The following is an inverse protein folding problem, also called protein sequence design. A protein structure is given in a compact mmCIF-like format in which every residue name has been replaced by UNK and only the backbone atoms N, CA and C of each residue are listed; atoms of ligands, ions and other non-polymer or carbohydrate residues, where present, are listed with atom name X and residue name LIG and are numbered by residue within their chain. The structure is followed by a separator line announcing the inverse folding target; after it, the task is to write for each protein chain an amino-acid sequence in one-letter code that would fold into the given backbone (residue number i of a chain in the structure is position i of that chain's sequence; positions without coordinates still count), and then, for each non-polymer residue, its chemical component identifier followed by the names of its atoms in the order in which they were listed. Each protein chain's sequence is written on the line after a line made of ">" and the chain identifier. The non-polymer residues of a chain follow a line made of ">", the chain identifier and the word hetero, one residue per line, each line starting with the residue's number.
data_IF_227342050662
#
_entry.id   IF_227342050662
#
_cell.length_a   1.000
_cell.length_b   1.000
_cell.length_c   1.000
_cell.angle_alpha   90.00
_cell.angle_beta   90.00
_cell.angle_gamma   90.00
#
_symmetry.space_group_name_H-M   'P 1'
#
loop_
_entity.id
_entity.type
_entity.pdbx_description
1 polymer ?
#
# COMPACT_ATOMS: atom_id res chain seq x y z
N UNK A 1 5.45 -13.77 -12.53
CA UNK A 1 6.28 -12.98 -12.89
C UNK A 1 7.32 -13.04 -11.69
N UNK A 2 8.51 -12.06 -11.73
CA UNK A 2 9.25 -12.52 -10.78
C UNK A 2 9.59 -11.97 -9.95
N UNK A 3 9.56 -12.53 -8.36
CA UNK A 3 9.01 -12.20 -6.77
C UNK A 3 10.73 -10.86 -6.96
N UNK A 4 11.55 -10.85 -7.25
CA UNK A 4 12.21 -9.18 -7.69
C UNK A 4 11.46 -8.23 -7.93
N UNK A 5 11.04 -8.48 -9.28
CA UNK A 5 10.19 -7.09 -9.45
C UNK A 5 8.90 -6.81 -8.22
N UNK A 6 8.61 -7.69 -7.86
CA UNK A 6 7.63 -7.06 -6.74
C UNK A 6 7.96 -6.85 -5.95
N UNK A 7 9.21 -6.77 -5.11
CA UNK A 7 10.23 -6.42 -4.11
C UNK A 7 10.48 -4.90 -4.80
N UNK A 8 11.45 -4.63 -6.27
CA UNK A 8 11.41 -2.85 -6.36
C UNK A 8 10.32 -2.44 -6.82
N UNK A 9 9.36 -2.95 -6.70
CA UNK A 9 8.32 -1.79 -7.17
C UNK A 9 7.21 -1.22 -5.56
N UNK A 10 7.48 -2.48 -4.59
CA UNK A 10 7.59 -2.36 -3.40
C UNK A 10 8.54 -0.99 -2.59
N UNK A 11 9.75 -1.36 -2.79
CA UNK A 11 10.77 -0.41 -2.24
C UNK A 11 10.74 0.77 -3.29
N UNK A 12 10.44 1.01 -3.90
CA UNK A 12 10.01 2.57 -4.89
C UNK A 12 8.92 2.96 -3.64
N UNK A 13 7.82 2.59 -4.20
CA UNK A 13 6.90 3.00 -3.55
C UNK A 13 7.16 3.59 -2.13
N UNK A 14 7.83 2.88 -1.24
CA UNK A 14 8.15 2.93 0.48
C UNK A 14 9.04 4.19 0.27
N UNK A 15 9.79 4.07 -0.68
CA UNK A 15 11.03 5.17 -0.74
C UNK A 15 10.56 6.12 -1.16
N UNK A 16 9.49 6.75 -2.03
CA UNK A 16 9.35 7.62 -2.85
C UNK A 16 7.93 8.16 -2.31
N UNK A 17 6.99 7.47 -1.73
CA UNK A 17 5.61 7.50 -1.37
C UNK A 17 4.72 7.37 0.18
N UNK A 18 6.05 6.65 0.43
CA UNK A 18 5.63 6.05 2.44
C UNK A 18 4.36 7.28 2.70
N UNK A 19 5.09 8.28 3.09
CA UNK A 19 4.48 9.31 3.52
C UNK A 19 3.59 10.19 3.41
N UNK A 20 3.45 10.54 1.83
CA UNK A 20 2.55 10.92 1.31
C UNK A 20 1.07 9.92 1.38
N UNK A 21 1.31 8.63 1.04
CA UNK A 21 -0.03 7.79 1.45
C UNK A 21 -0.48 7.78 2.94
N UNK A 22 0.10 7.92 3.85
CA UNK A 22 0.02 8.00 5.35
C UNK A 22 -0.83 9.12 5.21
N UNK A 23 -0.44 10.13 4.67
CA UNK A 23 -0.83 11.67 4.92
C UNK A 23 -2.29 11.72 4.61
N UNK A 24 -2.42 11.04 3.31
CA UNK A 24 -3.58 10.93 2.38
C UNK A 24 -4.59 9.82 3.19
N UNK A 25 -4.00 8.97 3.72
CA UNK A 25 -5.15 8.22 4.42
C UNK A 25 -5.05 8.25 5.81
N UNK A 26 -4.85 9.14 6.50
CA UNK A 26 -5.33 9.73 7.67
C UNK A 26 -5.43 11.52 7.43
N UNK A 27 -5.92 12.06 6.64
CA UNK A 27 -5.81 13.14 6.42
C UNK A 27 -7.61 13.49 6.51
N UNK A 28 -8.51 12.74 7.17
CA UNK A 28 -9.97 12.81 7.45
C UNK A 28 -10.22 12.14 9.13
N UNK A 29 -9.57 11.00 9.08
CA UNK A 29 -9.50 11.43 10.67
C UNK A 29 -8.51 11.46 11.79
N UNK A 30 -7.64 11.96 11.48
CA UNK A 30 -6.02 12.50 11.95
C UNK A 30 -5.87 11.22 12.90
N UNK A 31 -6.21 9.74 12.17
CA UNK A 31 -5.75 9.13 12.96
C UNK A 31 -4.35 8.09 12.36
N UNK A 32 -3.16 8.63 12.46
CA UNK A 32 -1.77 7.92 11.95
C UNK A 32 -1.41 7.24 12.10
N UNK A 33 -1.75 6.21 13.19
CA UNK A 33 -1.44 4.73 13.77
C UNK A 33 -2.35 4.04 13.21
N UNK A 34 -3.31 4.17 13.22
CA UNK A 34 -4.42 3.23 12.11
C UNK A 34 -4.03 3.61 10.50
N UNK A 35 -4.14 4.62 9.63
CA UNK A 35 -3.28 4.50 8.37
C UNK A 35 -1.81 3.59 8.17
N UNK A 36 -0.99 3.84 9.33
CA UNK A 36 0.42 3.17 9.02
C UNK A 36 0.03 1.45 9.32
N UNK A 37 -0.97 1.18 10.10
CA UNK A 37 -1.15 -0.34 10.06
C UNK A 37 -2.25 -0.80 8.77
N UNK A 38 -2.83 0.08 8.41
CA UNK A 38 -3.96 -0.05 7.00
C UNK A 38 -2.67 0.09 5.70
N UNK A 39 -1.69 0.68 5.59
CA UNK A 39 -1.11 0.49 4.61
C UNK A 39 0.25 -0.46 4.82
N UNK A 40 0.23 -0.87 5.69
CA UNK A 40 1.33 -1.99 6.35
C UNK A 40 0.46 -3.42 5.56
N UNK A 41 -0.70 -3.90 6.13
CA UNK A 41 -1.59 -4.30 5.58
C UNK A 41 -1.74 -4.33 3.65
N UNK A 42 -1.81 -3.20 3.53
CA UNK A 42 -1.86 -2.83 1.94
C UNK A 42 -1.03 -3.75 1.31
N UNK A 43 0.68 -3.37 1.43
CA UNK A 43 1.83 -3.99 1.10
C UNK A 43 1.44 -5.90 1.51
N UNK A 44 1.54 -6.26 2.68
CA UNK A 44 1.48 -7.56 2.87
C UNK A 44 0.23 -8.17 1.65
N UNK A 45 -0.56 -7.80 1.42
CA UNK A 45 -1.96 -7.98 -0.11
C UNK A 45 -0.98 -7.94 -1.01
N UNK A 46 -0.01 -6.85 -1.28
CA UNK A 46 0.66 -6.19 -2.68
C UNK A 46 1.86 -7.32 -2.74
N UNK A 47 2.42 -8.04 -1.92
CA UNK A 47 3.24 -9.06 -1.87
C UNK A 47 3.20 -10.40 -2.59
N UNK A 48 1.50 -10.77 -1.86
CA UNK A 48 0.60 -12.23 -2.33
C UNK A 48 0.16 -11.89 -4.21
N UNK A 49 -0.08 -10.63 -4.11
CA UNK A 49 -1.19 -10.59 -5.40
C UNK A 49 -0.13 -10.08 -6.53
N UNK A 50 1.08 -9.31 -6.30
CA UNK A 50 1.32 -8.44 -7.55
C UNK A 50 3.12 -9.88 -7.78
N UNK A 51 3.17 -10.82 -7.13
CA UNK A 51 4.38 -11.79 -7.44
C UNK A 51 3.25 -13.00 -8.86
N UNK A 52 1.71 -13.27 -8.52
CA UNK A 52 1.28 -13.70 -9.49
C UNK A 52 0.59 -13.18 -10.45
N UNK A 53 -0.12 -12.07 -9.86
CA UNK A 53 -0.63 -11.18 -11.49
C UNK A 53 -0.13 -9.97 -11.66
N UNK A 54 0.84 -9.65 -11.25
CA UNK A 54 1.85 -8.18 -11.45
C UNK A 54 1.67 -7.03 -10.98
N UNK A 55 2.24 -6.18 -11.08
CA UNK A 55 2.59 -4.85 -10.00
C UNK A 55 1.28 -4.29 -11.54
N UNK A 56 0.36 -3.57 -10.82
CA UNK A 56 -0.60 -2.35 -11.43
C UNK A 56 -0.01 -1.60 -12.11
N UNK A 57 -0.25 -1.05 -13.27
CA UNK A 57 0.25 0.72 -13.61
C UNK A 57 0.05 1.53 -12.39
N UNK A 58 -0.69 1.77 -11.37
CA UNK A 58 -0.80 2.65 -10.45
C UNK A 58 -0.96 1.54 -9.25
N UNK A 59 0.56 1.62 -8.84
CA UNK A 59 1.00 0.73 -7.45
C UNK A 59 0.47 1.76 -6.15
N UNK A 60 0.73 2.81 -6.04
CA UNK A 60 -0.16 4.00 -4.86
C UNK A 60 -1.56 3.83 -5.19
N UNK A 61 -1.73 3.89 -6.37
CA UNK A 61 -3.25 4.10 -6.02
C UNK A 61 -4.35 2.57 -5.77
N UNK A 62 -3.25 1.39 -6.18
CA UNK A 62 -4.08 0.56 -5.89
C UNK A 62 -3.47 0.03 -3.97
N UNK A 63 -2.53 0.80 -3.42
CA UNK A 63 -2.04 0.94 -2.23
C UNK A 63 -3.49 1.35 -0.99
N UNK A 64 -3.39 2.54 -1.66
CA UNK A 64 -4.55 3.40 -0.88
C UNK A 64 -5.99 2.87 -1.00
N UNK A 65 -6.19 1.86 -2.19
CA UNK A 65 -7.65 1.22 -2.19
C UNK A 65 -7.30 0.55 -1.47
N UNK A 66 -6.49 -0.52 -1.02
CA UNK A 66 -6.81 -1.66 -0.44
C UNK A 66 -6.66 -1.21 1.06
N UNK A 67 -6.28 -0.26 1.69
CA UNK A 67 -5.41 0.26 2.79
C UNK A 67 -6.91 1.07 3.47
N UNK A 68 -7.63 1.65 2.22
CA UNK A 68 -9.15 2.22 2.73
C UNK A 68 -9.87 1.34 3.13
N UNK A 69 -10.06 0.29 2.26
CA UNK A 69 -11.16 -0.57 2.31
C UNK A 69 -10.83 -1.45 3.65
N UNK A 70 -9.49 -1.91 4.21
CA UNK A 70 -8.77 -2.50 5.93
C UNK A 70 -9.35 -1.17 6.57
N UNK A 71 -9.47 0.30 6.77
CA UNK A 71 -9.74 1.18 7.56
C UNK A 71 -11.30 0.86 7.53
N UNK A 72 -12.28 0.43 7.02
CA UNK A 72 -13.80 0.19 6.87
C UNK A 72 -13.76 -1.11 7.26
N UNK A 73 -13.10 -1.72 7.58
CA UNK A 73 -13.50 -3.22 7.80
C UNK A 73 -12.75 -3.33 9.97
N UNK A 74 -12.19 -2.04 9.89
CA UNK A 74 -11.56 -2.65 11.20
C UNK A 74 -12.71 -2.27 12.29
#
# INVERSE_FOLDING_TARGET
>A
MSEAATSVAIESVVRDSYGRLVAYLAARSGDVAGAEEALGDAFVAALKRWSTEGVPEKPEAWLLHVARNRMIDA
#
